data_IF_840490979557
#
_entry.id   IF_840490979557
#
_cell.length_a   1.000
_cell.length_b   1.000
_cell.length_c   1.000
_cell.angle_alpha   90.00
_cell.angle_beta   90.00
_cell.angle_gamma   90.00
#
_symmetry.space_group_name_H-M   'P 1'
#
loop_
_entity.id
_entity.type
_entity.pdbx_description
1 polymer ?
#
# COMPACT_ATOMS: atom_id res chain seq x y z
N UNK A 1 -13.11 -29.53 -25.69
CA UNK A 1 -13.56 -30.05 -24.15
C UNK A 1 -12.37 -29.62 -23.64
N UNK A 2 -11.84 -29.18 -22.36
CA UNK A 2 -11.26 -28.88 -21.36
C UNK A 2 -11.18 -27.21 -20.82
N UNK A 3 -12.41 -27.40 -19.80
CA UNK A 3 -12.93 -26.41 -19.05
C UNK A 3 -12.44 -26.06 -18.08
N UNK A 4 -12.34 -27.56 -16.96
CA UNK A 4 -11.98 -27.57 -15.69
C UNK A 4 -10.63 -27.87 -15.16
N UNK A 5 -9.76 -27.21 -15.58
CA UNK A 5 -8.24 -26.90 -15.37
C UNK A 5 -7.72 -25.71 -14.88
N UNK A 6 -8.46 -24.85 -15.01
CA UNK A 6 -8.23 -23.42 -14.40
C UNK A 6 -8.91 -22.81 -13.07
N UNK A 7 -10.20 -23.76 -12.33
CA UNK A 7 -10.51 -23.46 -11.17
C UNK A 7 -10.27 -24.13 -10.22
N UNK A 8 -9.34 -25.52 -10.19
CA UNK A 8 -8.63 -26.30 -8.82
C UNK A 8 -7.44 -25.41 -8.95
N UNK A 9 -6.19 -24.86 -9.56
CA UNK A 9 -5.65 -24.45 -8.95
C UNK A 9 -5.59 -22.98 -8.47
N UNK A 10 -6.96 -22.41 -8.24
CA UNK A 10 -7.32 -21.48 -7.61
C UNK A 10 -7.24 -21.53 -5.72
N UNK A 11 -8.20 -22.89 -5.70
CA UNK A 11 -8.47 -23.13 -4.30
C UNK A 11 -7.49 -23.24 -3.89
N UNK A 12 -6.33 -23.71 -4.18
CA UNK A 12 -4.39 -23.58 -3.37
C UNK A 12 -4.04 -22.33 -2.52
N UNK A 13 -4.67 -21.36 -3.19
CA UNK A 13 -3.67 -20.28 -2.92
C UNK A 13 -3.78 -19.78 -1.38
N UNK A 14 -5.26 -19.73 -1.28
CA UNK A 14 -5.56 -19.48 0.30
C UNK A 14 -5.79 -20.03 0.89
N UNK A 15 -5.05 -20.81 2.26
CA UNK A 15 -5.19 -21.84 3.22
C UNK A 15 -6.62 -21.63 3.87
N UNK A 16 -7.72 -23.03 3.59
CA UNK A 16 -8.67 -22.49 4.15
C UNK A 16 -8.98 -23.06 6.11
N UNK A 17 -9.48 -21.79 6.60
CA UNK A 17 -10.84 -22.66 7.42
C UNK A 17 -11.55 -20.96 8.10
N UNK A 18 -11.03 -20.30 8.07
CA UNK A 18 -12.18 -18.96 8.48
C UNK A 18 -10.88 -17.71 7.53
N UNK A 19 -11.69 -17.66 6.22
CA UNK A 19 -11.40 -17.05 5.59
C UNK A 19 -11.24 -15.43 5.72
N UNK A 20 -12.19 -14.93 6.18
CA UNK A 20 -11.96 -13.60 7.07
C UNK A 20 -12.18 -13.35 8.58
N UNK A 21 -11.12 -14.07 8.96
CA UNK A 21 -10.92 -13.99 10.47
C UNK A 21 -10.22 -12.86 10.74
N UNK A 22 -11.07 -11.52 10.90
CA UNK A 22 -10.62 -10.10 10.89
C UNK A 22 -9.69 -10.08 12.46
N UNK A 23 -9.80 -10.90 13.59
CA UNK A 23 -8.84 -11.01 14.53
C UNK A 23 -7.64 -11.60 14.17
N UNK A 24 -7.60 -12.01 13.07
CA UNK A 24 -5.95 -12.65 12.47
C UNK A 24 -5.55 -12.05 11.73
N UNK A 25 -6.35 -11.83 10.60
CA UNK A 25 -5.97 -10.95 9.08
C UNK A 25 -5.95 -9.28 8.82
N UNK A 26 -7.02 -9.16 9.90
CA UNK A 26 -6.86 -7.29 9.76
C UNK A 26 -5.88 -6.69 9.95
N UNK A 27 -5.12 -6.85 11.75
CA UNK A 27 -3.92 -6.32 12.15
C UNK A 27 -2.64 -6.82 11.17
N UNK A 28 -2.44 -7.63 10.90
CA UNK A 28 -1.54 -8.75 10.19
C UNK A 28 -1.27 -7.71 8.69
N UNK A 29 -2.37 -7.25 8.09
CA UNK A 29 -2.72 -7.08 6.93
C UNK A 29 -2.19 -4.89 6.95
N UNK A 30 -2.61 -4.18 7.96
CA UNK A 30 -2.61 -3.26 8.81
C UNK A 30 -1.14 -3.21 8.86
N UNK A 31 -0.39 -3.88 9.51
CA UNK A 31 1.27 -3.92 9.21
C UNK A 31 2.06 -4.07 8.10
N UNK A 32 1.51 -4.85 7.34
CA UNK A 32 1.99 -4.81 6.08
C UNK A 32 1.88 -3.39 5.15
N UNK A 33 0.74 -2.68 5.10
CA UNK A 33 0.34 -1.32 4.75
C UNK A 33 1.19 -0.51 5.45
N UNK A 34 1.41 -0.13 7.07
CA UNK A 34 2.52 0.60 7.54
C UNK A 34 3.49 0.20 7.47
N UNK A 35 4.30 -0.98 6.92
CA UNK A 35 5.45 -1.09 6.16
C UNK A 35 5.86 -0.45 4.98
N UNK A 36 4.83 -0.75 4.02
CA UNK A 36 5.25 0.50 3.03
C UNK A 36 5.47 1.76 3.09
N UNK A 37 3.79 2.10 3.61
CA UNK A 37 3.75 3.57 3.83
C UNK A 37 4.74 4.21 4.53
N UNK A 38 5.73 3.66 5.37
CA UNK A 38 6.64 3.94 6.03
C UNK A 38 8.22 4.24 5.29
N UNK A 39 8.34 2.70 4.64
CA UNK A 39 9.01 2.66 3.43
C UNK A 39 9.43 3.82 2.03
N UNK A 40 8.00 4.08 2.36
CA UNK A 40 7.80 5.23 0.76
C UNK A 40 7.49 6.46 1.59
N UNK A 41 7.18 6.88 2.64
CA UNK A 41 7.34 7.92 3.52
C UNK A 41 8.93 8.94 2.79
N UNK A 42 8.61 10.11 2.69
CA UNK A 42 9.82 10.94 2.46
C UNK A 42 10.94 11.23 3.66
N UNK A 43 11.76 10.54 3.23
CA UNK A 43 13.40 10.30 4.44
C UNK A 43 14.00 11.85 4.62
N UNK A 44 13.10 13.07 4.08
CA UNK A 44 13.81 14.29 4.81
C UNK A 44 12.92 14.64 5.55
N UNK A 45 11.50 13.77 5.79
CA UNK A 45 10.58 14.53 7.06
C UNK A 45 10.08 13.71 7.96
N UNK A 46 10.88 12.32 7.25
CA UNK A 46 10.62 10.78 8.77
C UNK A 46 11.97 10.72 9.01
N UNK A 47 11.77 10.09 9.68
CA UNK A 47 13.17 9.21 10.60
C UNK A 47 12.72 7.75 10.14
N UNK A 48 12.63 7.26 8.82
CA UNK A 48 11.87 6.19 8.26
C UNK A 48 12.75 5.00 8.83
N UNK A 49 13.91 4.52 9.20
CA UNK A 49 14.35 4.01 9.58
C UNK A 49 14.46 3.49 10.87
N UNK A 50 14.04 4.27 11.94
CA UNK A 50 13.98 4.29 13.40
C UNK A 50 12.22 3.53 13.26
N UNK A 51 11.39 4.13 12.24
CA UNK A 51 10.03 4.12 12.16
C UNK A 51 10.10 2.38 12.28
N UNK A 52 10.81 1.59 11.45
CA UNK A 52 10.39 0.55 10.73
C UNK A 52 10.80 -0.45 11.67
N UNK A 53 12.03 0.06 12.42
CA UNK A 53 12.77 -0.71 13.72
C UNK A 53 11.32 -1.37 14.74
N UNK A 54 10.32 -0.56 15.15
CA UNK A 54 8.99 -0.52 15.83
C UNK A 54 8.12 -1.20 14.93
N UNK A 55 8.16 -1.73 13.82
CA UNK A 55 6.61 -2.50 12.96
C UNK A 55 6.82 -3.96 13.64
N UNK A 56 6.37 -4.58 13.83
CA UNK A 56 6.11 -5.99 14.24
C UNK A 56 6.15 -6.85 12.52
N UNK A 57 6.48 -8.06 12.70
CA UNK A 57 6.78 -9.43 11.46
C UNK A 57 5.00 -9.53 11.28
N UNK A 58 5.19 -9.39 9.58
CA UNK A 58 3.78 -9.85 8.96
C UNK A 58 3.68 -11.15 8.69
N UNK A 59 4.20 -12.44 9.58
CA UNK A 59 4.33 -13.23 9.42
C UNK A 59 2.56 -13.46 10.17
N UNK A 60 2.06 -14.71 9.07
CA UNK A 60 0.82 -15.41 9.18
C UNK A 60 -0.35 -14.54 8.22
N UNK A 61 -0.06 -13.80 7.56
CA UNK A 61 -0.87 -13.05 6.54
C UNK A 61 -1.36 -14.45 5.48
N UNK A 62 -2.49 -14.36 4.63
CA UNK A 62 -3.40 -15.80 3.95
C UNK A 62 -2.50 -15.78 2.60
N UNK A 63 -1.66 -14.64 2.60
CA UNK A 63 -0.94 -14.43 1.00
C UNK A 63 0.66 -14.66 1.65
N UNK A 64 1.63 -14.63 0.87
CA UNK A 64 2.81 -14.72 1.08
C UNK A 64 3.37 -13.33 1.01
N UNK A 65 3.94 -12.44 2.33
CA UNK A 65 4.63 -11.37 2.13
C UNK A 65 6.07 -11.55 3.34
N UNK A 66 7.03 -11.58 2.50
CA UNK A 66 8.40 -11.76 3.25
C UNK A 66 8.96 -10.15 3.00
N UNK A 67 8.96 -9.48 4.04
CA UNK A 67 9.78 -7.91 3.87
C UNK A 67 11.60 -7.64 4.53
N UNK A 68 11.46 -8.97 4.86
CA UNK A 68 12.65 -8.87 5.47
C UNK A 68 14.05 -8.47 5.08
N UNK A 69 14.32 -9.08 3.80
CA UNK A 69 15.41 -9.09 2.74
C UNK A 69 15.42 -6.90 2.93
N UNK A 70 14.33 -7.13 2.02
CA UNK A 70 13.77 -5.88 1.51
C UNK A 70 14.12 -4.28 2.88
N UNK A 71 13.64 -4.89 3.97
CA UNK A 71 13.77 -4.22 4.87
C UNK A 71 15.67 -3.94 5.49
N UNK A 72 16.24 -5.15 5.20
CA UNK A 72 17.72 -5.65 6.07
C UNK A 72 18.31 -4.48 5.18
N UNK A 73 18.02 -4.89 3.75
CA UNK A 73 18.56 -3.86 2.44
C UNK A 73 18.69 -2.19 2.40
N UNK A 74 17.25 -1.87 2.71
CA UNK A 74 17.13 -0.70 3.06
C UNK A 74 17.37 0.05 4.12
N UNK A 75 17.39 -0.38 5.52
CA UNK A 75 18.46 -0.58 6.35
C UNK A 75 19.56 -0.12 6.13
N UNK A 76 20.69 -0.81 5.82
CA UNK A 76 21.92 -1.12 5.41
C UNK A 76 22.18 0.36 4.50
N UNK A 77 21.27 0.88 3.84
CA UNK A 77 21.55 2.49 2.99
C UNK A 77 21.91 3.12 3.40
N UNK A 78 22.43 4.33 3.30
CA UNK A 78 23.12 4.89 3.74
C UNK A 78 22.16 6.50 3.12
N UNK A 79 21.60 6.89 4.66
CA UNK A 79 20.56 8.30 4.47
C UNK A 79 20.59 9.11 3.45
N UNK A 80 21.65 9.64 3.62
CA UNK A 80 22.17 10.92 1.91
C UNK A 80 21.33 9.97 0.82
N UNK A 81 22.13 8.88 0.66
CA UNK A 81 22.00 8.17 -0.79
C UNK A 81 20.47 8.11 -0.51
N UNK A 82 19.09 7.20 0.38
CA UNK A 82 17.74 7.14 0.72
C UNK A 82 17.51 8.71 0.34
N UNK A 83 17.60 9.78 0.44
CA UNK A 83 17.61 11.06 0.64
C UNK A 83 17.48 11.89 -1.32
N UNK A 84 18.44 11.15 -1.81
CA UNK A 84 19.25 12.17 -3.42
C UNK A 84 18.18 10.82 -4.47
N UNK A 85 18.02 9.60 -3.88
CA UNK A 85 17.46 8.31 -4.27
C UNK A 85 15.89 9.51 -4.35
N UNK A 86 15.63 9.07 -3.35
CA UNK A 86 13.95 10.07 -3.40
C UNK A 86 13.65 11.61 -4.08
N UNK A 87 14.33 12.15 -3.36
CA UNK A 87 14.18 13.76 -4.50
C UNK A 87 14.98 13.44 -5.90
N UNK A 88 15.31 12.59 -6.57
CA UNK A 88 15.80 12.26 -7.92
C UNK A 88 14.84 11.83 -8.81
N UNK A 89 14.14 10.72 -7.93
CA UNK A 89 12.65 10.09 -8.40
C UNK A 89 11.55 10.99 -8.01
N UNK A 90 11.08 11.40 -7.30
CA UNK A 90 9.92 12.14 -6.85
C UNK A 90 9.69 13.58 -6.98
N UNK A 91 10.74 13.97 -6.78
CA UNK A 91 10.92 15.61 -6.17
C UNK A 91 11.05 16.71 -7.25
N UNK A 92 12.30 15.91 -8.35
CA UNK A 92 12.86 17.42 -9.07
C UNK A 92 13.13 16.32 -10.11
N UNK A 93 12.93 17.67 -11.51
CA UNK A 93 13.19 17.12 -12.64
C UNK A 93 12.70 18.49 -13.79
N UNK A 94 13.12 18.56 -14.48
CA UNK A 94 13.54 19.67 -15.47
C UNK A 94 12.05 20.48 -16.41
N UNK A 95 11.63 19.07 -16.12
CA UNK A 95 9.87 18.92 -16.83
C UNK A 95 8.95 18.49 -15.92
N UNK A 96 9.72 18.39 -14.53
CA UNK A 96 8.92 17.85 -13.10
C UNK A 96 9.73 16.37 -12.85
N UNK A 97 9.21 15.43 -11.85
CA UNK A 97 9.92 14.70 -11.65
C UNK A 97 9.87 13.09 -12.36
N UNK A 98 10.59 12.79 -12.90
CA UNK A 98 10.53 11.58 -13.40
C UNK A 98 9.51 10.24 -13.55
N UNK A 99 8.90 10.52 -11.79
CA UNK A 99 8.22 9.41 -11.84
C UNK A 99 7.63 10.22 -10.39
N UNK A 100 6.17 11.18 -10.56
CA UNK A 100 5.65 11.59 -8.94
C UNK A 100 4.76 10.67 -8.36
N UNK A 101 5.45 10.53 -7.21
CA UNK A 101 4.74 9.71 -5.57
C UNK A 101 3.69 9.96 -5.18
N UNK A 102 3.15 11.09 -5.93
CA UNK A 102 1.45 11.83 -5.56
C UNK A 102 0.33 11.14 -7.15
N UNK A 103 -0.53 10.43 -6.71
CA UNK A 103 -1.79 9.93 -7.34
C UNK A 103 -2.04 10.94 -8.38
N UNK A 104 -2.27 12.37 -8.11
CA UNK A 104 -3.25 12.99 -8.87
C UNK A 104 -2.10 13.86 -9.83
N UNK A 105 -0.57 13.94 -9.72
CA UNK A 105 0.64 14.36 -10.42
C UNK A 105 0.40 12.92 -11.27
N UNK A 106 0.30 11.95 -10.78
CA UNK A 106 1.05 11.42 -11.69
C UNK A 106 -0.03 10.67 -12.84
N UNK A 107 -0.97 10.94 -12.78
CA UNK A 107 -2.05 10.60 -13.12
C UNK A 107 -2.99 11.47 -14.17
N UNK A 108 -2.47 12.81 -14.04
CA UNK A 108 -1.98 13.78 -14.57
C UNK A 108 -3.41 14.59 -14.58
N UNK A 109 -3.64 14.97 -13.12
CA UNK A 109 -5.03 15.83 -12.65
C UNK A 109 -6.08 15.61 -12.77
N UNK A 110 -6.40 14.24 -12.78
CA UNK A 110 -8.19 13.93 -13.08
C UNK A 110 -8.87 14.79 -12.35
N UNK A 111 -10.33 15.19 -13.27
CA UNK A 111 -11.17 15.78 -11.89
C UNK A 111 -11.41 15.21 -11.23
N UNK A 112 -11.81 15.50 -9.68
CA UNK A 112 -12.47 15.34 -8.63
C UNK A 112 -11.26 14.01 -7.67
N UNK A 113 -10.42 13.70 -8.37
CA UNK A 113 -9.57 12.52 -7.70
C UNK A 113 -9.91 13.63 -6.05
N UNK A 114 -9.02 14.54 -5.86
CA UNK A 114 -8.56 14.99 -4.38
C UNK A 114 -9.96 14.82 -3.77
N UNK A 115 -10.93 15.28 -4.27
CA UNK A 115 -11.99 15.29 -3.74
C UNK A 115 -12.93 13.76 -2.59
N UNK A 116 -12.39 12.93 -3.87
CA UNK A 116 -12.39 11.47 -3.76
C UNK A 116 -11.67 11.01 -2.29
N UNK A 117 -10.77 11.63 -2.53
CA UNK A 117 -9.34 11.01 -1.24
C UNK A 117 -10.31 11.60 -0.12
N UNK A 118 -10.70 13.03 -0.07
CA UNK A 118 -11.22 13.76 1.06
C UNK A 118 -12.41 12.95 1.75
N UNK A 119 -13.50 12.62 0.60
CA UNK A 119 -14.30 12.02 1.20
C UNK A 119 -14.38 10.50 1.95
N UNK A 120 -13.42 10.02 1.34
CA UNK A 120 -13.14 8.60 2.10
C UNK A 120 -12.25 9.21 3.64
N UNK A 121 -11.22 9.93 3.78
CA UNK A 121 -10.99 10.37 5.27
C UNK A 121 -12.09 10.41 6.57
N UNK A 122 -12.37 11.65 5.19
CA UNK A 122 -13.83 12.70 6.45
C UNK A 122 -14.57 11.87 6.84
N UNK A 123 -15.53 10.59 5.83
CA UNK A 123 -16.54 9.64 5.86
C UNK A 123 -15.76 8.86 7.42
N UNK A 124 -14.54 8.11 7.20
CA UNK A 124 -14.13 7.22 8.23
C UNK A 124 -13.29 7.96 9.75
N UNK A 125 -12.95 9.27 9.31
CA UNK A 125 -12.93 9.94 10.51
C UNK A 125 -11.19 9.99 10.67
N UNK A 126 -10.60 9.54 9.29
CA UNK A 126 -9.25 9.60 9.13
C UNK A 126 -8.67 11.21 9.13
N UNK A 127 -7.77 11.31 10.08
CA UNK A 127 -7.32 13.16 9.90
C UNK A 127 -5.77 13.05 9.67
N UNK A 128 -5.64 13.87 8.61
CA UNK A 128 -4.10 14.47 8.28
C UNK A 128 -3.65 15.27 8.94
N UNK A 129 -2.62 15.58 9.99
CA UNK A 129 -1.91 16.60 10.00
C UNK A 129 -1.70 17.76 9.41
N UNK A 130 -1.61 19.01 9.68
CA UNK A 130 -2.21 20.27 8.74
C UNK A 130 -0.67 19.73 7.69
N UNK A 131 0.75 19.69 8.40
CA UNK A 131 1.84 19.85 7.42
C UNK A 131 1.75 18.43 6.23
N UNK A 132 0.51 17.85 6.28
CA UNK A 132 0.03 16.77 5.56
C UNK A 132 -1.27 16.87 4.01
N UNK A 133 -1.73 17.57 5.06
CA UNK A 133 -3.13 17.99 4.05
C UNK A 133 -2.81 18.14 2.29
N UNK A 134 -1.82 18.90 1.62
CA UNK A 134 -1.65 19.38 0.35
C UNK A 134 -0.75 18.17 -0.28
N UNK A 135 -0.94 16.75 0.06
CA UNK A 135 0.08 15.97 0.49
C UNK A 135 -0.91 14.36 0.25
N UNK A 136 -2.59 14.82 0.24
CA UNK A 136 -3.36 14.01 0.73
C UNK A 136 -3.36 12.46 -0.21
N UNK A 137 -2.68 12.84 -1.34
CA UNK A 137 -2.74 11.99 -2.57
C UNK A 137 -1.43 11.44 -2.85
N UNK A 138 -0.29 11.64 -1.23
CA UNK A 138 0.71 10.88 -1.76
C UNK A 138 0.54 9.10 -1.12
N UNK A 139 1.22 8.23 -1.97
CA UNK A 139 1.53 6.47 -2.18
C UNK A 139 1.30 6.06 -0.59
N UNK A 140 2.33 7.09 0.26
CA UNK A 140 2.68 6.97 1.64
C UNK A 140 1.56 6.92 2.57
N UNK A 141 0.43 8.19 2.22
CA UNK A 141 -0.65 8.22 3.24
C UNK A 141 -1.80 7.59 2.25
N UNK A 142 -2.08 7.29 1.08
CA UNK A 142 -3.06 6.27 0.77
C UNK A 142 -2.79 4.99 1.44
N UNK A 143 -1.47 4.09 1.75
CA UNK A 143 -1.24 3.21 2.21
C UNK A 143 -1.13 3.58 3.79
N UNK A 144 -1.00 4.64 4.76
CA UNK A 144 -1.21 4.84 5.66
C UNK A 144 -2.33 4.80 6.12
N UNK A 145 -4.01 5.75 5.07
CA UNK A 145 -5.79 5.07 5.46
C UNK A 145 -5.46 3.60 5.43
N UNK A 146 -5.09 2.58 4.41
CA UNK A 146 -5.53 1.52 4.36
C UNK A 146 -4.78 0.72 5.56
N UNK A 147 -3.67 0.97 6.49
CA UNK A 147 -3.42 0.40 7.61
C UNK A 147 -4.29 0.92 8.73
N UNK A 148 -4.66 2.20 8.87
CA UNK A 148 -5.92 2.92 9.72
C UNK A 148 -7.38 1.75 9.27
N UNK A 149 -7.87 1.52 7.71
CA UNK A 149 -8.90 1.18 7.68
C UNK A 149 -8.72 -0.59 8.32
N UNK A 150 -7.93 -1.20 8.32
CA UNK A 150 -7.12 -2.45 8.65
C UNK A 150 -7.59 -2.46 10.36
N UNK A 151 -6.95 -1.50 10.59
CA UNK A 151 -6.68 -1.26 12.21
C UNK A 151 -8.01 -1.27 12.94
N UNK A 152 -8.75 -0.11 12.15
CA UNK A 152 -10.32 -0.40 13.04
C UNK A 152 -11.19 -1.38 12.28
N UNK A 153 -11.06 -2.30 11.45
CA UNK A 153 -11.41 -3.77 10.89
C UNK A 153 -11.41 -4.38 12.00
N UNK A 154 -9.91 -4.54 12.71
CA UNK A 154 -9.40 -5.28 13.97
C UNK A 154 -10.68 -5.09 15.17
N UNK A 155 -10.76 -3.40 15.53
CA UNK A 155 -10.90 -3.37 16.58
C UNK A 155 -12.50 -2.92 17.02
N UNK A 156 -12.89 -2.85 15.60
CA UNK A 156 -14.69 -2.80 15.25
C UNK A 156 -15.21 -3.91 15.91
N UNK A 157 -16.90 -4.19 15.81
CA UNK A 157 -16.84 -5.12 16.34
C UNK A 157 -18.38 -5.36 15.42
N UNK A 158 -19.20 -3.42 15.70
CA UNK A 158 -20.36 -3.21 14.70
C UNK A 158 -19.95 -2.77 13.17
N UNK A 159 -19.00 -2.27 12.85
CA UNK A 159 -18.94 -1.75 11.99
C UNK A 159 -17.58 -1.92 10.98
N UNK A 160 -17.35 -3.36 11.31
CA UNK A 160 -16.37 -4.57 10.69
C UNK A 160 -16.57 -4.46 9.13
N UNK A 161 -17.55 -4.72 8.79
CA UNK A 161 -17.71 -4.87 6.69
C UNK A 161 -17.55 -3.79 6.32
N UNK A 162 -18.48 -2.58 7.16
CA UNK A 162 -18.12 -1.16 6.60
C UNK A 162 -16.33 -1.11 6.34
N UNK A 163 -15.76 -0.88 7.15
CA UNK A 163 -14.11 -1.23 6.74
C UNK A 163 -13.36 -2.14 5.85
N UNK A 164 -14.46 -3.32 6.05
CA UNK A 164 -13.83 -4.36 5.03
C UNK A 164 -14.21 -4.02 3.35
N UNK A 165 -15.44 -3.34 3.34
CA UNK A 165 -15.77 -2.39 1.64
C UNK A 165 -15.15 -1.31 1.87
N UNK A 166 -14.33 -0.40 2.75
CA UNK A 166 -14.08 0.71 2.60
C UNK A 166 -12.68 0.64 1.85
N UNK A 167 -12.15 -0.67 2.36
CA UNK A 167 -10.47 -1.34 1.95
C UNK A 167 -10.57 -1.98 0.44
N UNK A 168 -11.33 -2.40 0.04
CA UNK A 168 -11.52 -2.79 -1.43
C UNK A 168 -11.98 -1.82 -2.20
N UNK A 169 -13.06 -0.58 -2.13
CA UNK A 169 -13.28 0.11 -2.75
C UNK A 169 -12.27 1.27 -3.00
N UNK A 170 -11.02 1.21 -1.59
CA UNK A 170 -10.46 2.80 -1.76
C UNK A 170 -9.27 1.82 -2.71
N UNK A 171 -8.69 0.48 -2.20
CA UNK A 171 -7.80 0.00 -3.02
C UNK A 171 -7.84 -0.21 -4.53
N UNK A 172 -8.89 -0.58 -5.07
CA UNK A 172 -9.69 -0.55 -6.24
C UNK A 172 -9.18 1.22 -7.11
N UNK A 173 -10.18 2.18 -6.40
CA UNK A 173 -9.81 3.04 -6.89
C UNK A 173 -8.43 4.13 -6.89
N UNK A 174 -7.68 4.34 -5.76
CA UNK A 174 -6.82 4.59 -5.54
C UNK A 174 -5.58 3.97 -5.36
N UNK A 175 -5.27 2.36 -5.22
CA UNK A 175 -4.24 2.37 -5.50
C UNK A 175 -3.68 1.16 -6.68
N UNK A 176 -4.73 -0.28 -6.84
CA UNK A 176 -4.20 -0.56 -8.11
C UNK A 176 -4.43 0.13 -10.02
N UNK A 177 -5.50 1.39 -9.07
CA UNK A 177 -5.67 2.22 -10.55
C UNK A 177 -4.28 2.38 -11.34
N UNK A 178 -3.28 2.49 -10.22
CA UNK A 178 -2.38 3.86 -10.85
C UNK A 178 -0.56 2.81 -10.27
N UNK A 179 -0.92 2.19 -8.78
CA UNK A 179 0.64 1.37 -8.86
C UNK A 179 1.00 0.85 -9.67
N UNK A 180 0.25 0.06 -10.78
CA UNK A 180 1.29 -0.67 -11.99
C UNK A 180 1.80 -0.19 -12.57
N UNK A 181 1.87 0.97 -13.12
CA UNK A 181 2.09 1.58 -13.83
C UNK A 181 3.02 2.83 -13.20
N UNK A 182 3.08 3.33 -12.24
CA UNK A 182 3.91 3.85 -11.51
C UNK A 182 4.74 2.97 -11.44
N UNK A 183 4.78 1.32 -11.11
CA UNK A 183 6.10 0.67 -10.87
C UNK A 183 6.94 0.40 -12.44
N UNK A 184 5.86 0.27 -13.28
CA UNK A 184 6.67 0.22 -14.67
C UNK A 184 7.65 0.99 -15.33
N UNK A 185 7.35 2.68 -14.67
CA UNK A 185 7.83 3.82 -15.05
C UNK A 185 8.78 3.81 -14.03
N UNK A 186 9.16 3.77 -13.13
CA UNK A 186 10.09 3.24 -12.00
C UNK A 186 11.57 2.00 -12.97
N UNK A 187 10.58 1.56 -13.15
CA UNK A 187 11.72 -0.14 -13.74
C UNK A 187 12.06 0.86 -14.92
N UNK A 188 11.78 2.12 -15.87
CA UNK A 188 12.19 2.25 -16.96
C UNK A 188 13.13 3.65 -16.33
N UNK A 189 13.01 4.14 -15.38
CA UNK A 189 13.90 5.11 -15.06
C UNK A 189 15.34 5.01 -14.33
N UNK A 190 15.51 3.92 -13.15
CA UNK A 190 16.17 3.14 -12.02
C UNK A 190 15.47 2.10 -11.61
N UNK A 191 15.75 0.79 -12.41
CA UNK A 191 15.48 -0.85 -11.97
C UNK A 191 16.41 -0.79 -10.64
N UNK A 192 16.76 -0.44 -10.82
CA UNK A 192 18.22 -0.70 -9.92
C UNK A 192 18.10 0.03 -7.79
N UNK A 193 17.42 1.06 -8.20
CA UNK A 193 16.93 1.93 -7.19
C UNK A 193 16.09 1.26 -5.91
N UNK A 194 16.22 1.54 -5.15
CA UNK A 194 16.13 0.94 -3.62
C UNK A 194 14.50 1.09 -3.65
N UNK A 195 13.96 2.18 -4.05
CA UNK A 195 12.51 2.49 -4.36
C UNK A 195 11.58 1.90 -4.93
N UNK A 196 11.93 1.67 -6.48
CA UNK A 196 11.81 0.73 -6.80
C UNK A 196 11.64 -0.94 -7.08
N UNK A 197 12.36 -1.10 -5.81
CA UNK A 197 12.20 -2.37 -5.27
C UNK A 197 11.02 -2.51 -4.78
N UNK A 198 11.44 -1.49 -3.54
CA UNK A 198 9.89 -1.10 -2.59
C UNK A 198 8.92 -1.08 -3.14
N UNK A 199 8.38 -0.58 -4.56
CA UNK A 199 7.38 -0.39 -5.49
C UNK A 199 7.15 -1.79 -5.97
N UNK A 200 7.90 -2.64 -6.39
CA UNK A 200 7.61 -4.05 -6.29
C UNK A 200 6.69 -5.02 -5.63
N UNK A 201 7.40 -4.76 -4.75
CA UNK A 201 6.91 -6.05 -3.65
C UNK A 201 5.48 -5.46 -3.01
N UNK A 202 5.57 -4.23 -3.06
CA UNK A 202 4.41 -3.26 -2.70
C UNK A 202 3.16 -3.95 -3.83
N UNK A 203 3.36 -3.71 -5.31
CA UNK A 203 2.25 -4.28 -6.03
C UNK A 203 2.10 -5.58 -6.09
N UNK A 204 2.86 -6.25 -5.76
CA UNK A 204 2.77 -7.71 -5.95
C UNK A 204 1.45 -7.89 -4.25
N UNK A 205 1.90 -7.06 -3.41
CA UNK A 205 0.75 -7.38 -2.22
C UNK A 205 -0.44 -6.66 -2.51
N UNK A 206 -0.27 -5.84 -2.76
CA UNK A 206 -1.55 -4.97 -3.50
C UNK A 206 -2.40 -5.79 -4.40
N UNK A 207 -2.26 -6.67 -5.28
CA UNK A 207 -2.31 -7.73 -6.17
C UNK A 207 -2.81 -9.00 -5.37
N UNK A 208 -1.84 -9.18 -4.12
CA UNK A 208 -2.82 -10.61 -3.78
C UNK A 208 -3.61 -10.37 -2.88
N UNK A 209 -3.40 -8.93 -1.72
CA UNK A 209 -4.42 -8.43 -1.07
C UNK A 209 -5.71 -8.30 -1.17
N UNK A 210 -6.28 -7.63 -2.69
CA UNK A 210 -7.29 -7.06 -3.23
C UNK A 210 -7.73 -8.81 -3.99
N UNK A 211 -7.07 -9.91 -4.31
CA UNK A 211 -7.44 -10.89 -5.23
C UNK A 211 -7.81 -11.52 -3.68
N UNK A 212 -7.25 -11.75 -2.38
CA UNK A 212 -7.86 -12.48 -1.08
C UNK A 212 -9.19 -11.30 -0.50
N UNK A 213 -9.64 -9.97 -0.35
CA UNK A 213 -10.64 -9.44 -0.16
C UNK A 213 -11.83 -10.00 -0.98
N UNK A 214 -11.54 -9.90 -2.74
CA UNK A 214 -12.80 -10.23 -3.37
C UNK A 214 -13.12 -11.73 -3.23
N UNK A 215 -12.11 -12.46 -2.83
CA UNK A 215 -12.98 -13.63 -2.56
C UNK A 215 -12.98 -14.02 -0.89
N UNK A 216 -12.77 -13.27 -0.53
CA UNK A 216 -13.64 -13.55 1.26
C UNK A 216 -14.35 -12.50 1.18
N UNK A 217 -14.44 -11.73 1.37
CA UNK A 217 -15.87 -10.31 1.46
C UNK A 217 -17.12 -10.68 1.46
N UNK A 218 -17.76 -11.68 0.26
CA UNK A 218 -18.70 -12.46 -0.52
C UNK A 218 -19.45 -13.88 0.17
N UNK A 219 -18.35 -13.97 1.30
CA UNK A 219 -18.53 -15.67 2.31
C UNK A 219 -18.78 -14.94 3.62
N UNK A 220 -20.13 -14.93 3.98
CA UNK A 220 -20.86 -14.58 5.05
C UNK A 220 -20.36 -15.56 6.09
#
# INVERSE_FOLDING_TARGET
MNKHSSSEKRDQRFCNNDLRSSENTAILRSLGYESFSVLLSSPHDLDTKNKLNGIASTTGLPYSLDLSDLMNEFSQQDLSELKKQYSGLFEVGNDGPPAPIREDLFMLQPAGLREDLVRFYEYFGYTLGEKFQWQMDHLSIELEFMHFLCFQEHNSTEDRLSYQLAQLDFSTRHLINWVPNFQNTLKRVSIDAMYTKIVVELNKFLEDDIEWQLETINDP
#
